data_IF_864452686963
#
_entry.id   IF_864452686963
#
_cell.length_a   1.000
_cell.length_b   1.000
_cell.length_c   1.000
_cell.angle_alpha   90.00
_cell.angle_beta   90.00
_cell.angle_gamma   90.00
#
_symmetry.space_group_name_H-M   'P 1'
#
loop_
_entity.id
_entity.type
_entity.pdbx_description
1 polymer ?
#
# COMPACT_ATOMS: atom_id res chain seq x y z
N UNK A 1 -2.64 17.51 -14.50
CA UNK A 1 -3.24 17.58 -12.96
C UNK A 1 -2.21 17.39 -12.22
N UNK A 2 -1.67 18.46 -11.28
CA UNK A 2 -0.74 18.06 -9.96
C UNK A 2 -1.64 18.30 -9.30
N UNK A 3 -1.60 17.45 -8.15
CA UNK A 3 -2.36 17.41 -6.89
C UNK A 3 -1.09 17.76 -5.75
N UNK A 4 -1.96 18.42 -4.71
CA UNK A 4 -1.27 18.78 -3.61
C UNK A 4 -0.29 17.75 -2.92
N UNK A 5 0.69 17.89 -2.61
CA UNK A 5 1.31 16.91 -1.45
C UNK A 5 0.66 16.88 -0.19
N UNK A 6 1.01 15.54 -0.05
CA UNK A 6 0.23 14.75 1.51
C UNK A 6 1.02 15.76 2.80
N UNK A 7 0.44 16.43 3.86
CA UNK A 7 1.44 17.07 4.90
C UNK A 7 2.71 16.26 5.49
N UNK A 8 3.68 16.59 4.96
CA UNK A 8 4.98 16.36 5.63
C UNK A 8 4.93 15.37 6.59
N UNK A 9 4.15 15.81 7.95
CA UNK A 9 4.14 14.80 8.94
C UNK A 9 3.46 13.48 8.61
N UNK A 10 2.57 13.50 7.75
CA UNK A 10 2.36 12.28 7.62
C UNK A 10 2.99 11.24 6.60
N UNK A 11 3.78 11.63 5.98
CA UNK A 11 4.95 11.08 4.98
C UNK A 11 5.47 9.64 6.01
N UNK A 12 6.40 10.61 7.12
CA UNK A 12 6.83 9.31 7.58
C UNK A 12 5.88 8.22 8.86
N UNK A 13 4.53 8.44 8.83
CA UNK A 13 3.35 7.62 9.41
C UNK A 13 3.08 6.56 7.94
N UNK A 14 2.71 6.84 6.86
CA UNK A 14 2.63 5.88 5.65
C UNK A 14 3.81 5.07 5.50
N UNK A 15 5.30 5.52 5.66
CA UNK A 15 6.45 5.00 6.22
C UNK A 15 6.27 3.85 6.92
N UNK A 16 6.55 4.15 7.74
CA UNK A 16 6.13 3.40 9.13
C UNK A 16 5.26 2.14 9.21
N UNK A 17 4.30 2.35 8.16
CA UNK A 17 2.98 1.08 8.37
C UNK A 17 3.28 0.58 6.78
N UNK A 18 4.46 0.96 6.18
CA UNK A 18 4.40 0.47 5.07
C UNK A 18 2.74 0.16 4.03
N UNK A 19 2.28 1.89 4.16
CA UNK A 19 1.49 1.66 3.28
C UNK A 19 1.46 1.42 1.69
N UNK A 20 0.34 1.03 1.25
CA UNK A 20 0.89 0.45 -0.37
C UNK A 20 0.44 2.06 -1.36
N UNK A 21 1.24 1.85 -2.10
CA UNK A 21 0.72 2.71 -3.22
C UNK A 21 -0.58 3.00 -3.42
N UNK A 22 -1.11 2.20 -3.91
CA UNK A 22 -2.50 2.22 -3.91
C UNK A 22 -2.95 3.27 -2.65
N UNK A 23 -2.58 2.94 -1.89
CA UNK A 23 -3.54 3.62 -0.85
C UNK A 23 -2.65 5.55 -0.53
N UNK A 24 -1.36 5.66 -0.70
CA UNK A 24 -1.43 6.68 -0.38
C UNK A 24 -1.52 7.34 -2.06
N UNK A 25 -2.18 7.33 -2.67
CA UNK A 25 -2.13 7.41 -4.24
C UNK A 25 -3.88 7.93 -4.16
N UNK A 26 -4.57 6.91 -3.02
CA UNK A 26 -6.13 7.10 -2.71
C UNK A 26 -5.72 8.94 -1.83
N UNK A 27 -5.40 8.40 -0.82
CA UNK A 27 -5.09 9.76 0.28
C UNK A 27 -4.43 11.34 -0.65
N UNK A 28 -3.60 10.89 -1.35
CA UNK A 28 -2.85 12.28 -1.83
C UNK A 28 -4.74 12.97 -2.52
N UNK A 29 -4.97 12.12 -3.43
CA UNK A 29 -6.72 12.68 -3.97
C UNK A 29 -7.77 13.15 -3.53
N UNK A 30 -7.36 12.60 -2.02
CA UNK A 30 -8.79 13.11 -1.52
C UNK A 30 -8.07 14.10 -0.75
N UNK A 31 -6.86 14.69 0.03
CA UNK A 31 -6.55 15.19 0.72
C UNK A 31 -6.58 16.63 -0.52
N UNK A 32 -6.01 16.50 -1.83
CA UNK A 32 -6.44 17.56 -3.05
C UNK A 32 -8.15 17.96 -3.07
N UNK A 33 -8.62 16.82 -3.33
CA UNK A 33 -9.84 17.36 -3.14
C UNK A 33 -10.55 18.18 -1.83
N UNK A 34 -10.04 17.84 -0.42
CA UNK A 34 -9.99 18.31 0.49
C UNK A 34 -9.67 19.87 0.53
N UNK A 35 -8.77 20.27 -0.01
CA UNK A 35 -7.85 21.30 -0.52
C UNK A 35 -8.83 22.49 -1.54
N UNK A 36 -9.62 21.94 -2.55
CA UNK A 36 -9.99 22.67 -3.07
C UNK A 36 -11.63 22.66 -2.72
N UNK A 37 -12.07 21.94 -1.51
CA UNK A 37 -13.28 22.08 -1.19
C UNK A 37 -13.36 23.08 -0.12
N UNK A 38 -12.41 22.79 0.79
CA UNK A 38 -12.10 23.98 1.98
C UNK A 38 -11.83 25.66 1.34
N UNK A 39 -11.38 26.05 -0.15
CA UNK A 39 -11.46 26.76 -0.83
C UNK A 39 -12.40 27.05 -1.23
N UNK A 40 -13.47 26.74 -1.65
CA UNK A 40 -14.46 26.71 -1.80
C UNK A 40 -15.42 27.28 -1.26
N UNK A 41 -15.46 26.44 -0.27
CA UNK A 41 -16.46 27.00 1.51
C UNK A 41 -16.14 28.15 2.10
N UNK A 42 -14.84 28.56 1.56
CA UNK A 42 -14.05 29.69 2.56
C UNK A 42 -14.43 30.93 1.71
N UNK A 43 -14.57 30.60 0.00
CA UNK A 43 -15.56 31.85 -0.90
C UNK A 43 -17.36 31.85 -0.49
N UNK A 44 -18.14 30.70 0.14
CA UNK A 44 -19.10 30.79 -0.05
C UNK A 44 -19.71 31.59 1.71
N UNK A 45 -18.64 31.23 2.67
CA UNK A 45 -18.75 31.41 4.16
C UNK A 45 -17.67 32.21 4.20
N UNK A 46 -16.96 33.16 3.97
CA UNK A 46 -15.39 33.36 4.87
C UNK A 46 -15.73 34.22 6.06
N UNK A 47 -16.76 33.93 7.38
CA UNK A 47 -16.99 33.74 8.69
C UNK A 47 -17.26 32.98 9.07
N UNK A 48 -17.08 31.23 8.54
CA UNK A 48 -17.03 30.11 8.72
C UNK A 48 -16.05 29.69 9.59
N UNK A 49 -16.05 29.53 10.96
CA UNK A 49 -14.88 29.54 11.61
C UNK A 49 -14.75 27.75 12.30
N UNK A 50 -13.76 26.96 11.06
CA UNK A 50 -13.30 25.37 11.43
C UNK A 50 -11.88 25.25 10.87
N UNK A 51 -11.17 24.32 11.60
CA UNK A 51 -10.00 24.22 11.20
C UNK A 51 -9.59 23.39 9.87
N UNK A 52 -9.29 24.17 9.27
CA UNK A 52 -8.85 23.90 7.79
C UNK A 52 -7.48 22.85 7.90
N UNK A 53 -6.08 22.86 9.09
CA UNK A 53 -5.23 21.67 8.47
C UNK A 53 -6.20 20.95 9.15
N UNK A 54 -6.78 20.43 9.91
CA UNK A 54 -7.29 19.31 10.54
C UNK A 54 -8.40 18.82 9.89
N UNK A 55 -9.01 19.52 8.50
CA UNK A 55 -9.69 18.97 7.31
C UNK A 55 -8.37 18.24 6.95
N UNK A 56 -7.27 19.31 6.05
CA UNK A 56 -6.08 18.57 5.26
C UNK A 56 -5.68 16.83 5.78
N UNK A 57 -5.63 17.32 7.12
CA UNK A 57 -4.91 16.00 7.77
C UNK A 57 -5.62 14.90 7.64
N UNK A 58 -6.91 15.29 7.71
CA UNK A 58 -8.30 14.05 7.94
C UNK A 58 -8.23 13.53 6.73
N UNK A 59 -8.38 14.04 5.61
CA UNK A 59 -8.61 13.89 4.50
C UNK A 59 -6.77 12.76 3.85
N UNK A 60 -6.29 13.18 4.22
CA UNK A 60 -4.86 12.44 4.22
C UNK A 60 -4.48 11.23 4.87
N UNK A 61 -5.65 11.14 6.07
CA UNK A 61 -4.89 9.84 6.74
C UNK A 61 -6.34 9.04 7.06
N UNK A 62 -7.38 9.58 6.88
CA UNK A 62 -8.68 9.03 6.72
C UNK A 62 -8.48 7.31 6.75
N UNK A 63 -8.04 7.07 5.63
CA UNK A 63 -8.01 5.31 5.42
C UNK A 63 -6.81 5.01 5.61
N UNK A 64 -5.78 4.93 6.82
CA UNK A 64 -4.57 4.87 7.38
C UNK A 64 -4.59 3.10 7.54
N UNK A 65 -5.67 2.98 8.55
CA UNK A 65 -5.90 1.58 8.65
C UNK A 65 -5.84 0.20 7.66
N UNK A 66 -6.01 0.88 6.35
CA UNK A 66 -6.11 0.05 5.06
C UNK A 66 -4.18 -0.34 4.77
N UNK A 67 -3.59 0.19 5.24
CA UNK A 67 -2.25 -0.02 5.51
C UNK A 67 -1.92 -1.74 5.98
N UNK A 68 -2.58 -1.88 7.29
CA UNK A 68 -2.88 -3.08 8.19
C UNK A 68 -3.82 -4.21 7.14
N UNK A 69 -5.36 -4.04 7.15
CA UNK A 69 -6.30 -4.22 5.71
C UNK A 69 -5.98 -3.87 4.89
N UNK A 70 -5.19 -4.35 4.03
CA UNK A 70 -4.56 -4.04 2.96
C UNK A 70 -5.64 -4.40 1.75
N UNK A 71 -6.58 -5.93 2.34
CA UNK A 71 -7.44 -6.44 1.61
C UNK A 71 -8.60 -5.49 1.05
N UNK A 72 -9.00 -4.65 1.99
CA UNK A 72 -9.51 -3.41 2.32
C UNK A 72 -9.55 -2.65 1.23
N UNK A 73 -8.39 -2.21 0.11
CA UNK A 73 -8.01 -1.60 -0.67
C UNK A 73 -8.80 -2.18 -2.07
N UNK A 74 -9.33 -3.44 -2.23
CA UNK A 74 -10.59 -3.61 -3.34
C UNK A 74 -11.42 -4.47 -3.18
N UNK A 75 -11.44 -4.98 -1.60
CA UNK A 75 -12.97 -5.76 -1.18
C UNK A 75 -13.61 -4.87 -0.40
N UNK A 76 -14.55 -5.09 -0.26
CA UNK A 76 -15.52 -4.56 1.12
C UNK A 76 -15.08 -5.09 2.19
N UNK A 77 -14.64 -3.43 3.40
CA UNK A 77 -14.73 -3.90 4.86
C UNK A 77 -14.71 -2.54 5.67
N UNK A 78 -14.20 -2.92 6.86
CA UNK A 78 -14.78 -2.18 7.91
C UNK A 78 -13.59 -1.95 8.83
N UNK A 79 -12.55 -2.77 8.96
CA UNK A 79 -11.61 -2.87 9.87
C UNK A 79 -10.79 -1.77 9.68
N UNK A 80 -10.15 -1.37 8.90
CA UNK A 80 -9.34 0.02 8.80
C UNK A 80 -9.72 1.03 9.38
N UNK A 81 -11.64 1.27 9.84
CA UNK A 81 -12.11 1.95 10.71
C UNK A 81 -11.90 1.91 12.30
N UNK A 82 -11.25 0.45 12.63
CA UNK A 82 -11.16 0.18 13.99
C UNK A 82 -9.84 0.51 14.37
N UNK A 83 -8.69 0.00 13.34
CA UNK A 83 -7.28 0.08 13.64
C UNK A 83 -7.02 1.30 13.12
N UNK A 84 -7.29 2.04 12.34
CA UNK A 84 -6.53 3.09 12.06
C UNK A 84 -6.78 4.45 13.05
N UNK A 85 -7.81 4.73 14.05
CA UNK A 85 -7.12 5.79 15.38
C UNK A 85 -5.90 5.58 16.09
N UNK A 86 -5.47 4.24 16.25
CA UNK A 86 -4.95 3.74 17.25
C UNK A 86 -3.73 3.59 16.87
N UNK A 87 -2.92 3.38 15.10
CA UNK A 87 -2.19 3.70 14.61
C UNK A 87 -1.48 5.31 14.45
N UNK A 88 -2.11 6.29 14.39
CA UNK A 88 -2.38 7.85 14.25
C UNK A 88 -1.89 7.83 15.66
N UNK A 89 -2.36 7.54 16.79
CA UNK A 89 -2.15 7.42 18.40
C UNK A 89 -0.79 7.38 18.85
N UNK A 90 -0.39 5.78 18.27
CA UNK A 90 0.92 5.10 18.61
C UNK A 90 1.85 6.06 17.40
N UNK A 91 1.61 6.64 16.35
CA UNK A 91 2.87 7.42 15.72
C UNK A 91 2.89 8.94 16.13
N UNK A 92 1.99 9.08 17.51
CA UNK A 92 2.39 10.47 18.05
C UNK A 92 1.28 11.77 17.61
N UNK A 93 -0.02 11.31 16.85
CA UNK A 93 -0.83 12.58 16.59
C UNK A 93 -2.03 12.41 17.87
N UNK A 94 -2.80 13.41 17.82
CA UNK A 94 -4.11 13.63 18.94
C UNK A 94 -5.29 13.10 18.63
N UNK A 95 -5.84 12.38 19.74
CA UNK A 95 -7.15 11.99 19.81
C UNK A 95 -7.79 12.80 18.82
N UNK A 96 -8.05 14.14 18.31
CA UNK A 96 -8.78 15.48 17.10
C UNK A 96 -8.24 15.02 15.98
N UNK A 97 -6.96 14.70 15.73
CA UNK A 97 -6.31 14.20 14.52
C UNK A 97 -6.72 12.89 14.64
N UNK A 98 -6.69 11.72 15.22
CA UNK A 98 -6.86 10.17 14.52
C UNK A 98 -8.37 9.93 14.41
N UNK A 99 -9.40 10.53 14.92
CA UNK A 99 -10.89 10.91 14.96
C UNK A 99 -10.99 9.96 13.22
N UNK A 100 -10.40 10.71 12.60
CA UNK A 100 -11.06 11.00 11.16
C UNK A 100 -10.50 9.61 10.50
N UNK A 101 -9.89 8.51 11.17
CA UNK A 101 -9.69 7.27 10.51
C UNK A 101 -11.00 6.53 10.62
N UNK A 102 -11.75 7.16 12.25
CA UNK A 102 -13.44 6.11 12.16
C UNK A 102 -14.44 7.21 11.36
N UNK A 103 -14.24 8.14 11.83
CA UNK A 103 -15.51 9.30 11.51
C UNK A 103 -16.02 9.48 9.66
N UNK A 104 -14.74 9.35 8.57
CA UNK A 104 -15.32 9.54 7.96
C UNK A 104 -16.44 8.90 7.48
N UNK A 105 -16.35 7.43 7.72
CA UNK A 105 -17.23 6.51 7.21
C UNK A 105 -18.16 6.51 8.13
N UNK A 106 -18.49 7.03 9.66
CA UNK A 106 -19.46 6.45 10.66
C UNK A 106 -19.89 8.22 10.98
N UNK A 107 -19.33 8.72 10.55
CA UNK A 107 -20.11 10.36 10.74
C UNK A 107 -21.51 10.15 11.49
N UNK A 108 -22.20 9.29 10.90
CA UNK A 108 -24.00 9.25 11.23
C UNK A 108 -24.02 8.47 12.03
N UNK A 109 -22.75 8.03 13.00
CA UNK A 109 -23.02 7.08 14.66
C UNK A 109 -22.64 7.96 15.22
N UNK A 110 -21.76 9.26 14.79
CA UNK A 110 -21.35 10.27 15.87
C UNK A 110 -22.44 11.12 16.96
N UNK A 111 -22.62 11.03 17.82
CA UNK A 111 -23.56 11.92 19.04
C UNK A 111 -23.70 13.14 17.69
N UNK A 112 -22.64 13.85 17.72
CA UNK A 112 -22.02 15.15 17.19
C UNK A 112 -21.42 15.29 16.24
N UNK A 113 -21.30 14.91 15.37
CA UNK A 113 -20.31 15.19 14.18
C UNK A 113 -19.39 16.53 13.91
N UNK A 114 -18.39 16.57 13.71
CA UNK A 114 -18.13 18.28 13.58
C UNK A 114 -18.17 18.39 12.28
N UNK A 115 -17.97 19.82 11.98
CA UNK A 115 -18.00 20.50 10.51
C UNK A 115 -16.79 19.74 9.52
N UNK A 116 -15.58 19.29 10.76
CA UNK A 116 -14.48 18.82 10.13
C UNK A 116 -14.22 17.58 9.89
N UNK A 117 -15.40 16.57 10.39
CA UNK A 117 -15.65 15.36 10.15
C UNK A 117 -16.33 15.42 8.89
N UNK A 118 -17.85 15.97 8.43
CA UNK A 118 -18.45 16.18 7.64
C UNK A 118 -17.75 16.55 6.44
N UNK A 119 -16.76 17.53 6.22
CA UNK A 119 -15.99 17.94 5.48
C UNK A 119 -15.00 17.02 4.62
N UNK A 120 -14.68 16.16 5.82
CA UNK A 120 -13.47 15.14 5.34
C UNK A 120 -14.53 14.10 4.48
N UNK A 121 -15.54 13.68 5.28
CA UNK A 121 -17.00 12.13 5.02
C UNK A 121 -16.42 12.96 3.42
N UNK A 122 -17.51 14.09 2.81
CA UNK A 122 -17.83 14.72 1.86
C UNK A 122 -16.40 14.45 0.87
N UNK A 123 -15.15 15.20 1.13
CA UNK A 123 -14.09 15.10 0.07
C UNK A 123 -13.75 13.24 -0.35
N UNK A 124 -13.56 12.49 0.91
CA UNK A 124 -13.84 10.97 0.72
C UNK A 124 -14.60 10.58 -0.48
N UNK A 125 -16.31 10.99 -0.46
CA UNK A 125 -17.41 10.59 -0.94
C UNK A 125 -16.89 11.23 -2.64
N UNK A 126 -16.73 12.65 -2.71
CA UNK A 126 -16.93 13.40 -4.04
C UNK A 126 -15.70 13.31 -4.83
N UNK A 127 -15.00 13.03 -4.28
CA UNK A 127 -13.75 12.82 -5.36
C UNK A 127 -13.49 11.92 -6.30
N UNK A 128 -14.15 10.83 -6.75
CA UNK A 128 -14.98 10.12 -7.51
C UNK A 128 -15.94 10.57 -8.38
N UNK A 129 -16.46 11.52 -8.31
CA UNK A 129 -18.03 12.03 -8.35
C UNK A 129 -19.43 11.42 -7.44
N UNK A 130 -18.71 11.03 -6.88
CA UNK A 130 -19.77 10.21 -6.66
C UNK A 130 -21.07 11.23 -5.42
N UNK A 131 -22.13 11.68 -5.54
CA UNK A 131 -23.10 12.44 -4.77
C UNK A 131 -23.74 11.31 -3.56
N UNK A 132 -23.90 12.02 -2.74
CA UNK A 132 -24.36 11.44 -1.04
C UNK A 132 -25.53 12.52 -0.69
N UNK A 133 -26.77 12.07 -1.16
CA UNK A 133 -27.18 13.60 -0.57
C UNK A 133 -27.62 13.38 0.91
N UNK A 134 -27.28 12.27 1.95
CA UNK A 134 -28.18 11.99 3.15
C UNK A 134 -26.65 12.94 3.84
N UNK A 135 -25.33 12.91 3.08
CA UNK A 135 -23.76 13.67 3.70
C UNK A 135 -24.16 15.10 3.59
N UNK A 136 -24.43 15.34 2.26
CA UNK A 136 -24.68 16.52 1.50
C UNK A 136 -26.00 17.49 2.38
N UNK A 137 -26.84 16.79 2.74
CA UNK A 137 -28.28 17.62 3.73
C UNK A 137 -27.58 17.42 5.08
N UNK A 138 -26.85 16.89 6.10
CA UNK A 138 -26.14 16.60 6.89
C UNK A 138 -24.82 18.03 7.34
N UNK A 139 -24.43 17.92 5.93
CA UNK A 139 -23.36 19.52 6.05
C UNK A 139 -24.15 20.67 5.79
N UNK A 140 -25.01 20.46 5.03
CA UNK A 140 -25.74 21.64 4.75
C UNK A 140 -26.56 22.83 6.17
N UNK A 141 -27.11 21.35 6.92
CA UNK A 141 -27.75 21.81 8.21
C UNK A 141 -26.81 22.22 8.99
N UNK A 142 -25.44 21.54 9.49
CA UNK A 142 -24.31 22.05 10.09
C UNK A 142 -23.95 23.82 9.95
N UNK A 143 -23.75 23.78 8.22
CA UNK A 143 -23.36 25.14 8.00
C UNK A 143 -24.44 26.29 8.38
N UNK A 144 -25.78 25.94 8.28
CA UNK A 144 -26.66 26.73 8.26
C UNK A 144 -26.97 27.04 9.31
N UNK A 145 -26.39 26.36 10.30
CA UNK A 145 -26.64 26.13 11.96
C UNK A 145 -25.79 27.13 12.03
N UNK A 146 -24.56 27.05 11.73
CA UNK A 146 -23.26 27.85 12.04
C UNK A 146 -23.62 29.41 11.52
N UNK A 147 -24.10 29.50 10.09
CA UNK A 147 -23.98 30.69 9.85
C UNK A 147 -25.25 31.99 10.09
N UNK A 148 -26.61 31.09 10.32
CA UNK A 148 -27.55 31.34 10.23
C UNK A 148 -28.36 31.40 8.93
N UNK A 149 -27.88 30.81 7.86
CA UNK A 149 -28.44 30.86 6.77
C UNK A 149 -29.88 29.85 6.33
N UNK A 150 -30.77 29.97 5.36
CA UNK A 150 -31.37 29.42 5.47
C UNK A 150 -31.09 27.96 4.62
N UNK A 151 -31.46 26.33 5.51
CA UNK A 151 -30.85 25.24 4.60
C UNK A 151 -30.71 25.22 3.81
N UNK A 152 -31.74 25.25 2.77
CA UNK A 152 -32.43 25.28 1.29
C UNK A 152 -31.01 26.25 0.30
N UNK A 153 -30.92 27.34 0.79
CA UNK A 153 -29.75 28.21 0.28
C UNK A 153 -28.24 27.77 0.55
N UNK A 154 -28.24 27.03 1.70
CA UNK A 154 -26.87 26.25 1.68
C UNK A 154 -26.83 25.34 1.23
N UNK A 155 -27.92 24.81 1.12
CA UNK A 155 -27.98 23.38 0.25
C UNK A 155 -27.48 23.72 -1.16
N UNK A 156 -27.82 24.55 -1.95
CA UNK A 156 -27.90 24.75 -3.58
C UNK A 156 -26.28 25.47 -3.64
N UNK A 157 -25.57 26.30 -2.29
CA UNK A 157 -23.95 26.61 -2.18
C UNK A 157 -23.20 25.11 -2.23
N UNK A 158 -23.58 23.89 -1.59
CA UNK A 158 -23.32 22.87 -1.86
C UNK A 158 -23.42 22.31 -2.97
N UNK A 159 -24.37 21.95 -3.23
CA UNK A 159 -24.78 21.43 -4.69
C UNK A 159 -23.72 22.41 -5.69
N UNK A 160 -23.84 23.48 -5.95
CA UNK A 160 -22.60 23.96 -7.01
C UNK A 160 -21.07 23.59 -6.49
N UNK A 161 -20.64 23.86 -5.27
CA UNK A 161 -19.64 22.97 -4.86
C UNK A 161 -19.37 21.36 -5.30
N UNK A 162 -20.16 20.68 -5.20
CA UNK A 162 -20.16 19.50 -5.40
C UNK A 162 -20.44 19.05 -7.33
N UNK A 163 -20.97 19.45 -7.54
CA UNK A 163 -20.87 19.59 -9.61
C UNK A 163 -19.70 20.62 -9.92
N UNK A 164 -18.82 21.14 -9.22
CA UNK A 164 -17.74 21.46 -9.73
C UNK A 164 -16.65 21.04 -9.45
N UNK A 165 -16.10 20.05 -8.22
CA UNK A 165 -15.76 19.04 -7.92
C UNK A 165 -15.75 17.82 -8.36
N UNK A 166 -17.34 17.79 -8.63
CA UNK A 166 -17.28 16.22 -9.74
C UNK A 166 -17.07 16.59 -11.15
N UNK A 167 -16.98 17.42 -11.54
CA UNK A 167 -16.43 17.93 -12.87
C UNK A 167 -14.89 17.07 -13.45
N UNK A 168 -14.12 17.19 -12.57
CA UNK A 168 -12.64 16.77 -12.25
C UNK A 168 -12.89 15.54 -11.98
N UNK A 169 -13.57 14.60 -11.61
CA UNK A 169 -13.61 13.37 -10.81
C UNK A 169 -12.89 12.26 -12.17
N UNK A 170 -13.03 12.86 -13.42
CA UNK A 170 -12.55 11.45 -14.16
C UNK A 170 -10.92 11.53 -14.30
N UNK A 171 -10.44 12.58 -14.06
CA UNK A 171 -9.01 12.80 -14.28
C UNK A 171 -8.53 12.46 -13.32
N UNK A 172 -9.21 12.41 -11.52
CA UNK A 172 -8.88 11.96 -10.75
C UNK A 172 -8.89 10.40 -10.91
N UNK A 173 -9.86 10.08 -11.22
CA UNK A 173 -9.73 8.43 -11.13
C UNK A 173 -8.97 7.96 -11.98
N UNK A 174 -8.70 8.31 -13.17
CA UNK A 174 -7.20 8.27 -13.95
C UNK A 174 -6.03 8.52 -13.33
N UNK A 175 -6.18 8.97 -12.19
CA UNK A 175 -4.44 9.51 -12.24
C UNK A 175 -4.41 8.39 -10.73
N UNK A 176 -5.36 8.06 -10.27
CA UNK A 176 -5.28 6.89 -9.08
C UNK A 176 -5.44 5.63 -9.75
N UNK A 177 -6.32 5.39 -10.76
CA UNK A 177 -6.04 4.35 -11.55
C UNK A 177 -4.60 4.20 -12.70
N UNK A 178 -3.74 5.40 -12.32
CA UNK A 178 -2.58 5.21 -13.24
C UNK A 178 -1.99 4.78 -12.23
N UNK A 179 -1.12 3.42 -13.31
CA UNK A 179 -0.65 1.57 -12.32
C UNK A 179 -0.10 2.64 -11.29
N UNK A 180 -0.02 2.30 -10.13
CA UNK A 180 1.49 2.84 -9.12
C UNK A 180 2.00 1.06 -9.51
N UNK A 181 1.15 -0.09 -10.09
CA UNK A 181 1.96 -1.19 -10.34
C UNK A 181 3.49 -0.73 -11.28
N UNK A 182 3.26 0.62 -11.94
CA UNK A 182 4.35 0.25 -12.49
C UNK A 182 6.15 0.75 -11.52
N UNK A 183 5.78 1.05 -10.40
CA UNK A 183 6.52 1.16 -9.50
C UNK A 183 7.57 0.54 -9.15
N UNK A 184 8.82 0.43 -9.13
CA UNK A 184 10.14 -0.32 -9.27
C UNK A 184 11.03 0.45 -8.50
N UNK A 185 11.76 -1.00 -7.80
CA UNK A 185 12.83 -0.24 -6.32
C UNK A 185 14.26 -0.59 -7.00
N UNK A 186 14.76 -0.03 -6.59
CA UNK A 186 16.61 0.41 -7.47
C UNK A 186 17.05 -1.42 -6.81
N UNK A 187 16.92 -2.02 -6.07
CA UNK A 187 17.27 -3.12 -5.48
C UNK A 187 16.21 -4.18 -6.35
N UNK A 188 16.59 -5.36 -7.06
CA UNK A 188 16.27 -6.46 -7.75
C UNK A 188 16.05 -7.87 -7.43
N UNK A 189 15.27 -8.48 -7.32
CA UNK A 189 15.55 -9.65 -6.73
C UNK A 189 14.95 -10.50 -8.40
N UNK A 190 16.09 -11.68 -8.97
CA UNK A 190 16.12 -11.55 -9.73
C UNK A 190 15.71 -13.12 -10.23
N UNK A 191 15.22 -13.65 -11.33
CA UNK A 191 14.59 -15.33 -11.21
C UNK A 191 14.46 -15.55 -13.04
N UNK A 192 15.34 -16.28 -12.93
CA UNK A 192 15.56 -16.94 -14.35
C UNK A 192 17.14 -16.92 -14.61
N UNK A 193 17.47 -17.49 -16.02
CA UNK A 193 18.46 -17.41 -16.36
C UNK A 193 19.11 -17.69 -18.27
N UNK A 194 19.92 -17.68 -18.54
CA UNK A 194 19.90 -17.97 -20.30
C UNK A 194 19.75 -19.44 -20.19
N UNK A 195 19.00 -20.13 -20.95
CA UNK A 195 18.82 -21.53 -21.05
C UNK A 195 17.63 -22.15 -20.18
N UNK A 196 16.89 -21.59 -19.48
CA UNK A 196 16.10 -22.00 -17.63
C UNK A 196 14.85 -22.10 -18.85
N UNK A 197 14.64 -22.49 -19.93
CA UNK A 197 12.96 -23.24 -20.45
C UNK A 197 11.68 -22.32 -19.67
N UNK A 198 11.79 -20.89 -19.34
CA UNK A 198 11.22 -20.35 -18.88
C UNK A 198 10.72 -20.62 -17.61
N UNK A 199 11.67 -21.29 -16.82
CA UNK A 199 11.23 -21.79 -15.11
C UNK A 199 11.44 -20.50 -14.93
N UNK A 200 12.37 -19.56 -14.56
CA UNK A 200 12.06 -18.10 -14.07
C UNK A 200 10.84 -17.53 -14.15
N UNK A 201 10.22 -17.41 -15.32
CA UNK A 201 8.84 -16.67 -15.39
C UNK A 201 7.77 -17.99 -14.63
N UNK A 202 8.02 -19.14 -14.79
CA UNK A 202 7.04 -19.99 -13.62
C UNK A 202 7.45 -19.80 -12.45
N UNK A 203 8.48 -19.43 -11.72
CA UNK A 203 8.62 -18.99 -10.02
C UNK A 203 8.38 -17.43 -10.12
N UNK A 204 8.53 -16.65 -10.68
CA UNK A 204 7.90 -15.46 -10.53
C UNK A 204 6.14 -15.83 -10.78
N UNK A 205 5.34 -16.57 -11.45
CA UNK A 205 4.01 -16.48 -11.49
C UNK A 205 3.81 -17.40 -10.47
N UNK A 206 4.71 -18.34 -9.68
CA UNK A 206 4.30 -18.42 -8.50
C UNK A 206 4.15 -17.97 -6.71
N UNK A 207 5.77 -16.86 -7.08
CA UNK A 207 5.12 -15.86 -6.19
C UNK A 207 4.10 -14.79 -6.21
N UNK A 208 3.74 -14.35 -7.36
CA UNK A 208 2.96 -13.68 -7.50
C UNK A 208 0.86 -14.14 -7.34
N UNK A 209 1.14 -15.76 -7.11
CA UNK A 209 0.31 -16.35 -6.74
C UNK A 209 0.22 -16.75 -5.07
N UNK A 210 1.37 -16.25 -4.54
CA UNK A 210 1.24 -16.48 -3.16
C UNK A 210 2.04 -17.79 -2.66
N UNK A 211 2.25 -18.60 -3.69
CA UNK A 211 3.10 -19.58 -3.29
C UNK A 211 4.13 -19.76 -3.05
N UNK A 212 5.31 -18.94 -3.86
CA UNK A 212 6.53 -18.93 -3.34
C UNK A 212 7.37 -17.66 -2.59
N UNK A 213 7.49 -17.81 -1.44
CA UNK A 213 7.41 -16.83 0.21
C UNK A 213 9.49 -16.63 0.24
N UNK A 214 9.85 -17.91 -0.35
CA UNK A 214 11.40 -17.81 -0.11
C UNK A 214 12.17 -18.18 -1.64
N UNK A 215 13.56 -18.13 -1.03
CA UNK A 215 14.09 -18.80 -2.49
C UNK A 215 15.43 -18.74 -2.12
N UNK A 216 16.48 -19.82 -2.42
CA UNK A 216 17.89 -20.13 -2.06
C UNK A 216 18.85 -20.47 -3.24
N UNK A 217 19.59 -20.11 -2.81
CA UNK A 217 21.00 -20.43 -3.49
C UNK A 217 22.55 -21.35 -2.86
N UNK A 218 23.12 -21.85 -3.60
CA UNK A 218 24.43 -22.00 -2.85
C UNK A 218 25.47 -20.91 -2.65
N UNK A 219 25.94 -20.93 -1.41
CA UNK A 219 26.48 -19.30 -0.97
C UNK A 219 27.66 -19.31 -1.74
N UNK A 220 28.12 -20.46 -2.18
CA UNK A 220 29.78 -19.71 -2.82
C UNK A 220 29.30 -19.59 -4.16
N UNK A 221 28.05 -19.26 -4.80
CA UNK A 221 27.90 -18.45 -6.35
C UNK A 221 27.31 -17.06 -5.82
N UNK A 222 27.94 -16.81 -5.03
CA UNK A 222 27.71 -14.85 -4.56
C UNK A 222 29.28 -14.77 -4.32
N UNK A 223 29.38 -13.10 -4.37
CA UNK A 223 30.73 -12.46 -4.08
C UNK A 223 30.18 -12.04 -2.47
N UNK A 224 31.63 -11.22 -2.17
CA UNK A 224 30.98 -10.74 -0.85
C UNK A 224 29.95 -10.02 -0.63
N UNK A 225 30.22 -8.85 -1.53
CA UNK A 225 29.86 -7.83 -1.87
C UNK A 225 28.03 -8.07 -1.66
N UNK A 226 27.56 -8.92 -3.13
CA UNK A 226 26.04 -9.50 -3.12
C UNK A 226 26.13 -10.15 -1.89
N UNK A 227 26.53 -10.96 -0.88
CA UNK A 227 26.05 -11.33 0.44
C UNK A 227 25.77 -10.37 1.41
N UNK A 228 27.02 -9.54 1.38
CA UNK A 228 26.54 -7.81 2.44
C UNK A 228 25.26 -7.54 2.04
N UNK A 229 24.92 -7.36 0.93
CA UNK A 229 23.51 -6.67 0.41
C UNK A 229 22.38 -7.66 0.90
N UNK A 230 22.73 -8.79 0.33
CA UNK A 230 21.45 -10.02 0.63
C UNK A 230 21.21 -9.67 2.32
N UNK A 231 22.24 -9.87 3.42
CA UNK A 231 21.76 -9.67 4.43
C UNK A 231 21.59 -8.67 5.19
N UNK A 232 21.45 -7.58 4.60
CA UNK A 232 21.03 -5.93 4.75
C UNK A 232 19.68 -6.00 4.17
N UNK A 233 19.41 -6.70 3.20
CA UNK A 233 17.92 -6.70 2.74
C UNK A 233 16.71 -6.59 3.72
N UNK A 234 16.63 -7.34 4.53
CA UNK A 234 15.06 -7.34 5.68
C UNK A 234 14.63 -6.50 5.82
N UNK A 235 13.89 -5.95 5.39
CA UNK A 235 12.74 -4.20 5.85
C UNK A 235 12.65 -3.69 4.75
N UNK A 236 13.58 -4.06 3.35
CA UNK A 236 13.63 -3.82 2.06
C UNK A 236 12.48 -3.67 1.18
N UNK A 237 11.70 -3.06 0.35
CA UNK A 237 11.06 -3.17 -0.90
C UNK A 237 12.13 -3.73 -1.89
N UNK A 238 11.86 -4.37 -2.93
CA UNK A 238 12.71 -5.28 -3.66
C UNK A 238 11.36 -5.41 -4.95
N UNK A 239 11.78 -5.38 -6.44
CA UNK A 239 11.40 -5.26 -7.66
C UNK A 239 11.70 -6.94 -8.06
N UNK A 240 10.79 -7.90 -8.65
CA UNK A 240 10.92 -9.31 -8.83
C UNK A 240 11.17 -8.97 -10.45
N UNK A 241 12.15 -9.37 -10.83
CA UNK A 241 12.63 -9.03 -12.41
C UNK A 241 12.80 -10.13 -12.95
N UNK A 242 12.71 -10.63 -14.21
CA UNK A 242 13.22 -11.57 -14.98
C UNK A 242 14.34 -11.77 -15.55
N UNK A 243 15.10 -12.42 -16.20
CA UNK A 243 16.82 -12.41 -16.72
C UNK A 243 16.99 -11.43 -17.99
N UNK A 244 15.97 -10.53 -18.41
CA UNK A 244 15.65 -9.51 -19.24
C UNK A 244 15.54 -8.10 -18.47
N UNK A 245 15.51 -8.45 -17.04
CA UNK A 245 15.41 -7.17 -16.43
C UNK A 245 13.72 -6.68 -16.63
N UNK A 246 12.57 -7.64 -16.99
CA UNK A 246 11.60 -6.81 -16.61
C UNK A 246 11.01 -6.96 -15.84
N UNK A 247 9.79 -6.20 -15.00
CA UNK A 247 9.54 -6.27 -13.94
C UNK A 247 8.22 -6.87 -13.70
N UNK A 248 8.05 -7.48 -12.42
CA UNK A 248 6.41 -8.92 -12.57
C UNK A 248 6.20 -8.44 -11.44
N UNK A 249 6.53 -8.10 -10.54
CA UNK A 249 6.01 -7.43 -8.77
C UNK A 249 7.07 -7.17 -7.87
N UNK A 250 6.57 -6.59 -7.17
CA UNK A 250 7.16 -6.02 -5.64
C UNK A 250 7.11 -6.53 -4.40
N UNK A 251 8.34 -7.04 -3.46
CA UNK A 251 8.47 -8.03 -2.26
C UNK A 251 8.69 -6.85 -1.59
N UNK A 252 8.27 -7.21 0.18
CA UNK A 252 8.84 -7.04 0.92
C UNK A 252 9.85 -8.12 1.67
N UNK A 253 11.35 -7.82 1.74
CA UNK A 253 11.72 -8.57 2.07
C UNK A 253 11.74 -8.91 3.71
N UNK A 254 11.53 -10.31 4.17
CA UNK A 254 11.20 -10.88 5.32
C UNK A 254 12.27 -11.01 6.37
N UNK A 255 13.36 -11.50 5.76
CA UNK A 255 14.64 -12.39 6.27
C UNK A 255 15.64 -12.50 5.22
N UNK A 256 16.86 -13.17 5.81
CA UNK A 256 17.78 -13.19 4.95
C UNK A 256 19.11 -14.29 5.98
N UNK A 257 19.29 -15.56 5.85
CA UNK A 257 19.85 -16.09 6.47
C UNK A 257 20.68 -17.47 6.06
N UNK A 258 21.43 -17.81 6.49
CA UNK A 258 21.89 -19.62 6.21
C UNK A 258 21.58 -20.70 6.02
N UNK A 259 21.49 -21.39 5.41
CA UNK A 259 20.78 -23.02 6.15
C UNK A 259 21.88 -23.87 5.39
N UNK A 260 21.58 -25.36 6.16
CA UNK A 260 22.30 -26.00 4.90
C UNK A 260 21.75 -27.25 4.31
N UNK A 261 22.16 -27.45 2.96
CA UNK A 261 21.43 -28.37 2.24
C UNK A 261 21.09 -29.84 3.18
N UNK A 262 21.68 -30.10 3.84
CA UNK A 262 21.48 -31.42 3.97
C UNK A 262 20.23 -31.06 5.23
N UNK A 263 20.08 -30.01 6.17
CA UNK A 263 19.31 -29.52 6.89
C UNK A 263 18.78 -28.37 6.78
N UNK A 264 17.74 -28.10 5.46
CA UNK A 264 17.29 -26.92 5.27
C UNK A 264 16.30 -26.31 6.42
N UNK A 265 16.31 -25.07 6.55
CA UNK A 265 14.83 -24.58 7.62
C UNK A 265 13.79 -24.39 6.87
N UNK A 266 13.15 -24.75 7.66
CA UNK A 266 11.37 -25.10 7.40
C UNK A 266 10.75 -23.60 6.90
N UNK A 267 11.44 -22.52 6.95
CA UNK A 267 11.11 -21.85 6.13
C UNK A 267 11.36 -21.73 5.28
N UNK A 268 12.63 -22.10 4.41
CA UNK A 268 12.76 -22.31 3.04
C UNK A 268 11.63 -23.38 2.36
N UNK A 269 11.83 -24.43 2.99
CA UNK A 269 11.44 -25.73 2.10
C UNK A 269 9.67 -25.16 2.42
N UNK A 270 9.09 -24.66 3.25
CA UNK A 270 7.89 -24.36 3.33
C UNK A 270 7.71 -23.01 2.36
N UNK A 271 8.46 -22.07 2.18
CA UNK A 271 8.53 -20.74 1.06
C UNK A 271 8.58 -21.48 -0.24
N UNK A 272 9.38 -22.55 -0.74
CA UNK A 272 9.56 -23.27 -1.71
C UNK A 272 8.41 -23.82 -2.74
N UNK A 273 7.25 -24.04 -1.58
CA UNK A 273 6.16 -24.93 -1.52
C UNK A 273 6.14 -26.49 -1.96
N UNK A 274 7.44 -26.99 -1.39
CA UNK A 274 7.44 -28.18 -0.50
C UNK A 274 6.58 -28.81 0.69
N UNK A 275 6.13 -27.43 1.88
CA UNK A 275 5.26 -28.04 2.47
C UNK A 275 6.39 -28.23 4.02
N UNK A 276 5.83 -29.07 4.67
CA UNK A 276 7.32 -29.78 5.07
C UNK A 276 8.15 -30.70 4.79
N UNK A 277 8.20 -30.83 3.44
CA UNK A 277 8.70 -32.02 3.10
C UNK A 277 10.23 -31.64 2.73
N UNK A 278 11.21 -31.71 3.40
CA UNK A 278 12.54 -31.41 3.20
C UNK A 278 13.18 -32.43 2.41
N UNK A 279 12.67 -33.65 2.15
CA UNK A 279 13.47 -34.52 0.89
C UNK A 279 13.03 -34.10 -0.34
N UNK A 280 11.42 -33.76 -0.30
CA UNK A 280 11.23 -33.52 -1.80
C UNK A 280 12.30 -32.36 -2.13
N UNK A 281 12.09 -31.42 -1.57
CA UNK A 281 13.22 -30.08 -1.61
C UNK A 281 14.46 -30.34 -1.95
N UNK A 282 15.35 -31.46 -1.48
CA UNK A 282 16.77 -31.71 -1.53
C UNK A 282 16.60 -32.48 -2.69
N UNK A 283 15.47 -33.46 -3.23
CA UNK A 283 15.58 -33.92 -4.60
C UNK A 283 15.16 -33.08 -5.70
N UNK A 284 14.22 -32.11 -5.79
CA UNK A 284 13.97 -30.82 -6.62
C UNK A 284 15.38 -30.36 -6.78
N UNK A 285 16.28 -29.60 -5.87
CA UNK A 285 17.73 -28.72 -6.13
C UNK A 285 18.64 -29.89 -6.48
N UNK A 286 18.72 -31.04 -6.03
CA UNK A 286 19.85 -31.99 -6.59
C UNK A 286 19.37 -32.12 -8.18
N UNK A 287 18.31 -32.18 -8.90
CA UNK A 287 18.18 -32.38 -10.13
C UNK A 287 17.90 -31.02 -10.70
N UNK A 288 17.79 -29.74 -10.28
CA UNK A 288 17.92 -28.64 -10.79
C UNK A 288 19.27 -28.28 -10.84
N UNK A 289 19.98 -28.37 -10.08
CA UNK A 289 21.45 -27.79 -9.97
C UNK A 289 22.49 -28.65 -10.14
N UNK A 290 21.95 -29.84 -10.91
CA UNK A 290 23.26 -31.19 -10.95
C UNK A 290 24.14 -30.55 -12.36
N UNK A 291 23.81 -30.50 -13.05
CA UNK A 291 24.40 -29.67 -14.32
C UNK A 291 25.17 -28.61 -14.09
N UNK A 292 24.83 -27.58 -13.71
CA UNK A 292 25.33 -26.50 -13.16
C UNK A 292 26.67 -26.61 -12.17
N UNK A 293 26.59 -27.62 -10.90
CA UNK A 293 27.54 -27.52 -10.36
C UNK A 293 28.65 -28.30 -10.68
N UNK A 294 28.32 -29.58 -11.47
CA UNK A 294 29.27 -30.02 -12.57
C UNK A 294 30.52 -29.33 -13.12
N UNK A 295 29.31 -28.10 -13.82
CA UNK A 295 30.32 -27.61 -14.99
C UNK A 295 31.12 -25.86 -13.99
N UNK A 296 30.73 -25.84 -13.03
CA UNK A 296 31.64 -25.18 -11.92
C UNK A 296 32.40 -25.78 -11.07
N UNK A 297 32.68 -26.98 -11.50
CA UNK A 297 33.28 -27.99 -10.39
C UNK A 297 33.32 -28.07 -8.79
N UNK A 298 31.89 -27.93 -8.26
CA UNK A 298 31.24 -27.75 -7.68
C UNK A 298 30.74 -29.43 -7.13
N UNK A 299 30.11 -29.91 -5.90
CA UNK A 299 29.40 -30.65 -5.54
C UNK A 299 28.59 -30.48 -4.35
N UNK A 300 27.14 -30.60 -4.81
CA UNK A 300 25.90 -30.51 -3.93
C UNK A 300 26.08 -31.50 -2.15
N UNK A 301 26.89 -31.23 -1.29
CA UNK A 301 26.99 -31.97 -0.22
C UNK A 301 25.83 -31.25 0.88
N UNK A 302 25.91 -32.21 2.01
CA UNK A 302 25.23 -31.79 3.63
C UNK A 302 25.47 -30.94 3.77
N UNK A 303 26.17 -30.52 3.98
CA UNK A 303 27.49 -29.34 4.52
C UNK A 303 27.35 -28.10 3.83
N UNK A 304 26.71 -28.39 2.17
CA UNK A 304 26.45 -26.58 1.54
C UNK A 304 25.92 -25.92 2.17
N UNK A 305 26.55 -24.57 2.28
CA UNK A 305 25.41 -23.67 2.95
C UNK A 305 24.68 -22.97 1.37
N UNK A 306 23.60 -22.94 1.63
CA UNK A 306 22.41 -21.88 1.17
C UNK A 306 22.19 -20.60 1.36
N UNK A 307 22.32 -19.61 0.78
CA UNK A 307 21.83 -18.12 1.59
C UNK A 307 20.20 -18.34 1.18
N UNK A 308 19.66 -18.27 2.09
CA UNK A 308 18.08 -17.62 1.46
C UNK A 308 17.39 -16.45 1.84
N UNK A 309 16.42 -16.23 1.10
CA UNK A 309 16.11 -14.66 1.35
C UNK A 309 14.41 -15.74 1.36
N UNK A 310 13.78 -14.92 2.21
CA UNK A 310 11.94 -14.65 2.27
C UNK A 310 11.60 -13.62 2.48
N UNK A 311 10.14 -13.44 1.63
CA UNK A 311 9.60 -11.99 1.35
C UNK A 311 8.49 -12.42 1.10
N UNK A 312 7.80 -11.61 1.15
CA UNK A 312 6.49 -11.73 1.04
C UNK A 312 5.06 -10.54 -0.19
N UNK A 313 4.73 -11.04 -1.09
CA UNK A 313 3.94 -10.31 -1.83
C UNK A 313 3.76 -9.04 -1.71
N UNK A 314 4.03 -8.15 -2.13
CA UNK A 314 3.09 -6.63 -1.71
C UNK A 314 2.47 -6.28 -3.11
N UNK A 315 2.95 -6.36 -4.18
CA UNK A 315 2.14 -5.87 -5.62
C UNK A 315 2.54 -6.64 -6.94
N UNK A 316 1.70 -6.47 -7.38
CA UNK A 316 1.98 -6.69 -9.34
C UNK A 316 2.99 -5.63 -9.80
N UNK A 317 3.61 -5.67 -10.70
CA UNK A 317 3.84 -5.36 -11.58
C UNK A 317 3.24 -4.69 -12.68
N UNK A 318 2.31 -4.03 -13.49
CA UNK A 318 1.80 -3.92 -14.58
C UNK A 318 2.62 -3.70 -15.78
N UNK A 319 2.26 -3.98 -17.00
CA UNK A 319 3.12 -3.71 -18.61
C UNK A 319 2.54 -3.03 -18.51
#
# INVERSE_FOLDING_TARGET
MIFDELPSEVLPVLEKYAAPPRLVAHLTVVHHVAAMLIQQVSVYWPELVYDRDLVLFGAATHDIGKAIYRHELREPGHQHEEIGPQLLLESGFSEAQARFARTHARYNQEEQPQLEDLLVAFADTIWKGKRDQTLEQVLAHHIATHTGEAQWEVYMKIDDIAEALASEAHARIVWQGRDQSTLTYDRKLEFGWEGDNDLGLRLIQQIIAGKKTATCAPMFSYSKEELIEIFSSPGEMVTVVDKEQRPYCNVHMIDAFLTTFGNPDPRLVSGEGNGEDSEQFKQEHRQDWQSWLESEGHSLTDETQLVVQVFELIEKVSA
#
